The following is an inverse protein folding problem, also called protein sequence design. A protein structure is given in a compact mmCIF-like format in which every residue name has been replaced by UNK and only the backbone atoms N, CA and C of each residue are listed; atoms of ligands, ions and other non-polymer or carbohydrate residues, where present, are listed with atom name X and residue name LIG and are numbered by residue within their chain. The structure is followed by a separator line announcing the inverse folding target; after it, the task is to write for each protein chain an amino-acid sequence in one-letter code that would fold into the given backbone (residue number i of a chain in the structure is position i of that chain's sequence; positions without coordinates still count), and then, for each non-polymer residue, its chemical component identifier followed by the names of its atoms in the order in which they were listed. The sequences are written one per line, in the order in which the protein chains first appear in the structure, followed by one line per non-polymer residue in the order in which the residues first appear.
data_IF_362315218955
#
_entry.id   IF_362315218955
#
_cell.length_a   1.000
_cell.length_b   1.000
_cell.length_c   1.000
_cell.angle_alpha   90.00
_cell.angle_beta   90.00
_cell.angle_gamma   90.00
#
_symmetry.space_group_name_H-M   'P 1'
#
loop_
_entity.id
_entity.type
_entity.pdbx_description
1 polymer ?
#
# COMPACT_ATOMS: atom_id res chain seq x y z
N UNK A 1 -23.26 19.97 -31.62
CA UNK A 1 -23.54 18.50 -31.12
C UNK A 1 -25.28 19.20 -30.81
N UNK A 2 -26.08 17.80 -31.04
CA UNK A 2 -27.34 17.74 -31.20
C UNK A 2 -27.83 17.61 -29.59
N UNK A 3 -28.63 18.31 -28.68
CA UNK A 3 -28.96 18.30 -27.41
C UNK A 3 -29.24 16.69 -26.89
N UNK A 4 -29.93 16.54 -27.58
CA UNK A 4 -29.91 14.61 -27.37
C UNK A 4 -28.93 13.72 -26.98
N UNK A 5 -28.35 13.79 -28.38
CA UNK A 5 -26.67 13.05 -28.24
C UNK A 5 -26.14 13.19 -26.83
N UNK A 6 -25.69 14.91 -26.46
CA UNK A 6 -25.43 14.93 -25.34
C UNK A 6 -25.46 14.76 -24.05
N UNK A 7 -26.95 14.43 -24.23
CA UNK A 7 -27.81 13.83 -22.82
C UNK A 7 -27.78 12.17 -22.69
N UNK A 8 -27.59 11.71 -23.87
CA UNK A 8 -27.39 10.32 -24.19
C UNK A 8 -26.09 9.87 -23.78
N UNK A 9 -24.92 10.72 -23.94
CA UNK A 9 -23.70 10.78 -23.97
C UNK A 9 -23.41 10.71 -22.11
N UNK A 10 -23.96 11.77 -21.50
CA UNK A 10 -24.19 11.87 -19.97
C UNK A 10 -24.29 10.87 -19.26
N UNK A 11 -25.58 9.84 -19.88
CA UNK A 11 -26.70 9.16 -18.54
C UNK A 11 -24.83 8.00 -19.30
N UNK A 12 -24.85 7.78 -19.95
CA UNK A 12 -23.84 6.54 -20.39
C UNK A 12 -22.78 6.41 -19.67
N UNK A 13 -21.96 7.81 -19.62
CA UNK A 13 -20.73 8.36 -18.87
C UNK A 13 -20.90 7.85 -17.24
N UNK A 14 -22.46 8.35 -17.25
CA UNK A 14 -22.45 8.54 -15.61
C UNK A 14 -23.10 6.84 -15.01
N UNK A 15 -23.70 6.17 -15.79
CA UNK A 15 -23.08 4.30 -15.83
C UNK A 15 -22.00 3.75 -15.84
N UNK A 16 -21.22 4.41 -16.49
CA UNK A 16 -20.02 3.47 -16.46
C UNK A 16 -19.35 3.83 -15.23
N UNK A 17 -19.40 5.46 -15.41
CA UNK A 17 -18.62 5.97 -13.93
C UNK A 17 -19.02 5.24 -12.53
N UNK A 18 -20.31 4.80 -12.51
CA UNK A 18 -20.96 4.30 -11.16
C UNK A 18 -20.45 2.55 -11.69
N UNK A 19 -20.29 2.28 -12.53
CA UNK A 19 -19.73 0.41 -12.62
C UNK A 19 -18.13 0.46 -12.19
N UNK A 20 -17.69 1.39 -12.63
CA UNK A 20 -15.97 1.81 -12.58
C UNK A 20 -15.89 2.03 -11.20
N UNK A 21 -16.80 2.60 -10.16
CA UNK A 21 -16.91 3.43 -9.11
C UNK A 21 -17.48 2.22 -7.66
N UNK A 22 -18.22 1.24 -8.37
CA UNK A 22 -18.49 -0.11 -7.53
C UNK A 22 -17.58 -0.80 -7.53
N UNK A 23 -16.64 -1.35 -8.93
CA UNK A 23 -15.97 -2.26 -9.32
C UNK A 23 -14.41 -2.07 -8.51
N UNK A 24 -14.52 -0.52 -7.93
CA UNK A 24 -13.60 -0.08 -7.31
C UNK A 24 -13.27 -0.95 -5.95
N UNK A 25 -14.74 -0.04 -5.40
CA UNK A 25 -15.27 -0.03 -3.87
C UNK A 25 -15.21 -1.84 -3.54
N UNK A 26 -15.91 -2.28 -4.06
CA UNK A 26 -15.66 -4.17 -4.25
C UNK A 26 -14.05 -4.29 -3.94
N UNK A 27 -13.53 -3.79 -5.25
CA UNK A 27 -11.66 -4.39 -5.29
C UNK A 27 -10.80 -3.82 -3.29
N UNK A 28 -11.56 -2.53 -3.34
CA UNK A 28 -10.84 -1.65 -2.04
C UNK A 28 -11.70 -2.69 -0.70
N UNK A 29 -12.91 -2.79 -0.70
CA UNK A 29 -13.41 -3.86 0.14
C UNK A 29 -12.65 -5.44 0.69
N UNK A 30 -12.74 -5.96 -0.68
CA UNK A 30 -11.44 -7.51 -0.78
C UNK A 30 -10.29 -7.08 -0.35
N UNK A 31 -9.92 -5.54 -0.74
CA UNK A 31 -8.37 -5.67 0.23
C UNK A 31 -8.03 -5.11 1.46
N UNK A 32 -9.30 -5.29 1.81
CA UNK A 32 -9.68 -4.19 3.24
C UNK A 32 -9.54 -5.39 4.15
N UNK A 33 -11.02 -6.62 3.65
CA UNK A 33 -11.24 -7.69 4.13
C UNK A 33 -9.85 -8.70 4.28
N UNK A 34 -9.16 -8.50 3.49
CA UNK A 34 -7.59 -9.41 3.61
C UNK A 34 -6.90 -9.21 4.63
N UNK A 35 -7.05 -7.92 5.11
CA UNK A 35 -6.11 -6.98 5.93
C UNK A 35 -6.71 -7.65 7.09
N UNK A 36 -7.98 -6.95 7.20
CA UNK A 36 -8.99 -7.47 8.55
C UNK A 36 -8.46 -8.99 9.25
N UNK A 37 -8.03 -10.12 8.46
CA UNK A 37 -7.34 -11.19 9.52
C UNK A 37 -6.04 -10.58 10.27
N UNK A 38 -6.40 -10.20 11.59
CA UNK A 38 -5.99 -11.08 12.78
C UNK A 38 -7.04 -11.44 13.94
N UNK A 39 -6.63 -12.97 13.68
CA UNK A 39 -7.10 -14.07 14.79
C UNK A 39 -8.54 -14.21 14.97
N UNK A 40 -9.27 -15.33 14.67
CA UNK A 40 -10.10 -16.46 14.57
C UNK A 40 -10.50 -15.89 16.21
N UNK A 41 -11.92 -16.21 15.43
CA UNK A 41 -13.29 -16.92 16.47
C UNK A 41 -14.33 -17.47 15.88
N UNK A 42 -13.95 -18.86 15.63
CA UNK A 42 -14.52 -20.08 15.86
C UNK A 42 -16.29 -19.70 15.44
N UNK A 43 -16.52 -20.00 14.33
CA UNK A 43 -17.97 -20.73 14.16
C UNK A 43 -17.90 -21.53 12.60
N UNK A 44 -18.06 -22.82 12.91
CA UNK A 44 -17.97 -24.12 11.68
C UNK A 44 -19.11 -23.70 10.62
N UNK A 45 -18.34 -24.15 9.19
CA UNK A 45 -18.71 -25.52 8.53
C UNK A 45 -17.83 -25.53 7.68
N UNK A 46 -17.54 -26.78 7.45
CA UNK A 46 -17.19 -27.88 6.97
C UNK A 46 -17.19 -27.53 5.44
N UNK A 47 -16.22 -27.91 4.33
CA UNK A 47 -15.46 -29.19 3.56
C UNK A 47 -14.42 -28.75 2.54
N UNK A 48 -14.27 -29.99 2.02
CA UNK A 48 -13.20 -29.92 1.10
C UNK A 48 -11.69 -29.04 1.41
N UNK A 49 -10.75 -29.79 2.06
CA UNK A 49 -9.22 -30.10 1.56
C UNK A 49 -8.41 -30.07 0.32
N UNK A 50 -7.52 -29.14 0.17
CA UNK A 50 -6.41 -30.16 0.00
C UNK A 50 -5.20 -29.60 0.26
N UNK A 51 -4.39 -30.39 1.08
CA UNK A 51 -2.90 -30.13 1.57
C UNK A 51 -1.74 -29.83 1.11
N UNK A 52 -1.15 -28.49 1.02
CA UNK A 52 0.63 -29.07 1.52
C UNK A 52 1.01 -28.53 2.75
N UNK A 53 0.75 -29.14 3.46
CA UNK A 53 1.99 -29.63 4.96
C UNK A 53 2.91 -28.85 4.15
N UNK A 54 4.43 -28.54 5.14
CA UNK A 54 4.13 -28.77 6.47
C UNK A 54 6.26 -27.96 6.62
N UNK A 55 6.41 -27.38 7.51
CA UNK A 55 7.29 -27.81 8.61
C UNK A 55 7.86 -26.61 9.68
N UNK A 56 6.70 -26.79 10.69
CA UNK A 56 7.69 -26.17 12.08
C UNK A 56 8.59 -26.50 12.27
N UNK A 57 9.24 -25.23 13.48
CA UNK A 57 10.10 -25.36 14.50
C UNK A 57 11.00 -23.81 15.07
N UNK A 58 11.00 -23.70 16.80
CA UNK A 58 10.01 -23.87 17.78
C UNK A 58 10.66 -22.85 18.33
N UNK A 59 10.02 -21.89 18.79
CA UNK A 59 9.87 -21.33 20.51
C UNK A 59 11.13 -20.31 20.86
N UNK A 60 11.06 -19.04 20.63
CA UNK A 60 11.13 -18.01 22.20
C UNK A 60 10.66 -16.77 22.05
N UNK A 61 10.03 -16.73 23.40
CA UNK A 61 9.28 -15.19 23.86
C UNK A 61 10.36 -14.15 24.45
N UNK A 62 10.65 -13.11 23.10
CA UNK A 62 11.09 -11.96 23.92
C UNK A 62 10.59 -10.59 23.17
N UNK A 63 9.83 -9.98 23.68
CA UNK A 63 9.26 -8.27 23.09
C UNK A 63 8.72 -7.89 22.07
N UNK A 64 7.73 -8.77 22.19
CA UNK A 64 6.84 -8.54 20.16
C UNK A 64 6.44 -7.09 20.20
N UNK A 65 7.32 -6.38 19.68
CA UNK A 65 7.08 -5.23 19.14
C UNK A 65 6.48 -5.62 17.20
N UNK A 66 5.02 -5.24 17.56
CA UNK A 66 4.49 -5.73 16.77
C UNK A 66 5.25 -5.57 15.31
N UNK A 67 4.72 -6.80 14.29
CA UNK A 67 5.34 -7.28 13.48
C UNK A 67 5.40 -5.73 11.96
N UNK A 68 6.47 -5.63 12.11
CA UNK A 68 6.43 -3.86 10.74
C UNK A 68 5.85 -4.49 9.40
N UNK A 69 4.47 -4.25 9.59
CA UNK A 69 4.10 -4.04 7.94
C UNK A 69 4.74 -3.50 6.72
N UNK A 70 4.90 -3.84 5.96
CA UNK A 70 5.84 -3.43 4.89
C UNK A 70 4.92 -2.84 3.78
N UNK A 71 4.81 -1.78 3.16
CA UNK A 71 4.21 -1.30 1.80
C UNK A 71 4.19 -0.95 1.14
N UNK A 72 5.13 -0.87 -0.43
CA UNK A 72 5.07 -0.74 -1.79
C UNK A 72 4.24 0.46 -2.08
N UNK A 73 4.55 1.50 -2.38
CA UNK A 73 3.24 2.22 -3.09
C UNK A 73 4.24 3.20 -3.82
N UNK A 74 4.23 2.77 -5.39
CA UNK A 74 4.88 3.22 -6.78
C UNK A 74 4.08 4.21 -6.95
N UNK A 75 2.67 4.73 -7.28
CA UNK A 75 1.94 6.08 -7.69
C UNK A 75 2.26 7.29 -7.07
N UNK A 76 3.09 7.76 -6.05
CA UNK A 76 3.35 8.71 -5.05
C UNK A 76 2.86 9.81 -5.59
N UNK A 77 3.45 10.08 -6.97
CA UNK A 77 2.86 11.65 -8.03
C UNK A 77 1.75 11.47 -7.68
N UNK A 78 0.60 10.95 -7.68
CA UNK A 78 -0.69 11.04 -7.71
C UNK A 78 -1.42 11.49 -6.13
N UNK A 79 -1.96 12.46 -6.30
CA UNK A 79 -2.94 13.11 -4.96
C UNK A 79 -3.26 11.60 -4.33
N UNK A 80 -4.27 10.60 -4.89
CA UNK A 80 -4.29 9.41 -4.08
C UNK A 80 -2.86 9.17 -3.56
N UNK A 81 -1.92 8.27 -4.32
CA UNK A 81 -0.93 7.54 -3.65
C UNK A 81 -0.48 8.55 -2.96
N UNK A 82 -0.06 9.77 -2.92
CA UNK A 82 0.56 11.00 -1.52
C UNK A 82 -0.23 10.68 -0.52
N UNK A 83 -2.06 10.87 -0.35
CA UNK A 83 -3.17 10.50 0.59
C UNK A 83 -2.78 9.47 1.51
N UNK A 84 -2.42 8.34 0.28
CA UNK A 84 -2.46 6.77 0.94
C UNK A 84 -0.95 6.67 1.74
N UNK A 85 0.01 7.17 1.62
CA UNK A 85 1.61 7.36 2.01
C UNK A 85 1.39 8.01 2.99
N UNK A 86 0.70 8.96 3.28
CA UNK A 86 0.27 9.73 4.78
C UNK A 86 -0.17 8.79 5.90
N UNK A 87 -1.51 8.24 4.81
CA UNK A 87 -2.39 7.72 6.29
C UNK A 87 -1.80 6.22 6.59
N UNK A 88 -0.90 5.54 5.65
CA UNK A 88 -0.45 4.58 5.83
C UNK A 88 0.66 4.79 7.24
N UNK A 89 1.52 5.83 6.96
CA UNK A 89 2.52 6.18 7.71
C UNK A 89 2.07 6.79 9.05
N UNK A 90 0.59 7.14 9.46
CA UNK A 90 0.04 7.03 10.57
C UNK A 90 -0.63 6.41 11.51
N UNK A 91 -0.48 5.53 10.62
CA UNK A 91 -1.59 3.86 10.92
C UNK A 91 0.03 3.37 11.40
N UNK A 92 1.43 3.80 11.68
CA UNK A 92 2.35 3.03 12.02
C UNK A 92 2.98 1.94 10.88
N UNK A 93 2.96 1.74 9.68
CA UNK A 93 3.38 1.29 8.59
C UNK A 93 4.85 1.67 7.96
N UNK A 94 5.54 0.85 7.81
CA UNK A 94 6.80 1.24 7.06
C UNK A 94 6.24 1.01 5.64
N UNK A 95 6.97 2.76 5.01
CA UNK A 95 5.95 2.71 3.39
C UNK A 95 7.34 3.12 2.60
N UNK A 96 7.23 2.32 1.91
CA UNK A 96 8.47 2.27 0.42
C UNK A 96 7.55 3.03 -0.91
N UNK A 97 8.06 4.16 -0.58
CA UNK A 97 7.44 5.74 -1.77
C UNK A 97 8.48 5.77 -3.14
N UNK A 98 7.76 4.97 -3.80
CA UNK A 98 8.26 4.93 -5.25
C UNK A 98 8.61 6.33 -6.00
N UNK A 99 9.28 7.16 -6.69
CA UNK A 99 8.75 8.14 -7.42
C UNK A 99 10.00 7.87 -8.70
N UNK A 100 8.84 8.29 -9.93
CA UNK A 100 8.83 7.65 -11.55
C UNK A 100 10.25 8.12 -12.02
N UNK A 101 11.07 9.87 -11.59
CA UNK A 101 11.46 10.11 -12.08
C UNK A 101 12.95 10.16 -11.81
N UNK A 102 12.81 9.21 -10.41
CA UNK A 102 14.16 9.40 -9.76
C UNK A 102 14.39 10.86 -8.81
N UNK A 103 13.56 11.76 -9.09
CA UNK A 103 13.60 12.88 -8.94
C UNK A 103 13.37 13.18 -7.44
N UNK A 104 14.29 12.63 -5.72
CA UNK A 104 13.87 13.09 -4.96
C UNK A 104 13.29 14.47 -4.26
N UNK A 105 13.20 15.53 -5.27
CA UNK A 105 13.40 16.65 -4.96
C UNK A 105 11.76 17.07 -5.78
N UNK A 106 10.79 16.27 -6.42
CA UNK A 106 10.22 16.64 -6.61
C UNK A 106 9.31 17.17 -5.55
N UNK A 107 7.61 17.70 -6.07
CA UNK A 107 7.24 18.73 -4.99
C UNK A 107 6.17 17.85 -4.19
N UNK A 108 6.20 16.21 -4.45
CA UNK A 108 5.67 15.13 -3.47
C UNK A 108 6.36 14.79 -2.73
N UNK A 109 7.72 14.35 -2.76
CA UNK A 109 8.90 14.32 -2.39
C UNK A 109 9.22 15.30 -0.96
N UNK A 110 8.99 16.76 -1.25
CA UNK A 110 9.24 17.59 -0.44
C UNK A 110 7.87 18.02 0.43
N UNK A 111 7.05 17.75 0.39
CA UNK A 111 5.46 17.05 0.28
C UNK A 111 5.23 16.16 1.74
N UNK A 112 6.16 15.02 0.96
CA UNK A 112 6.15 13.74 1.92
C UNK A 112 6.85 14.65 3.11
N UNK A 113 8.48 14.78 3.18
CA UNK A 113 9.41 14.79 3.97
C UNK A 113 8.75 15.87 4.76
N UNK A 114 8.48 17.11 4.54
CA UNK A 114 7.43 18.00 4.96
C UNK A 114 6.31 17.37 6.26
N UNK A 115 5.95 16.82 5.95
CA UNK A 115 4.37 16.07 6.42
C UNK A 115 4.83 14.90 7.56
N UNK A 116 6.13 14.13 6.98
CA UNK A 116 6.28 13.15 7.93
C UNK A 116 7.74 14.12 9.21
N UNK A 117 8.23 15.45 8.66
CA UNK A 117 8.67 16.07 9.44
C UNK A 117 7.52 16.51 10.45
N UNK A 118 6.47 16.33 10.14
CA UNK A 118 5.44 17.62 10.89
C UNK A 118 4.52 16.14 11.82
N UNK A 119 4.70 14.69 11.69
CA UNK A 119 4.34 13.75 12.45
C UNK A 119 5.04 13.38 13.52
N UNK A 120 6.52 13.30 12.96
CA UNK A 120 7.55 13.20 14.08
C UNK A 120 7.24 13.99 15.20
N UNK A 121 7.08 15.44 14.84
CA UNK A 121 6.75 16.38 16.13
C UNK A 121 5.85 16.06 17.30
N UNK A 122 4.64 15.25 16.81
CA UNK A 122 3.70 14.81 17.65
C UNK A 122 3.78 13.44 18.23
N UNK A 123 4.11 13.71 20.01
CA UNK A 123 4.77 12.40 21.23
C UNK A 123 3.44 12.01 20.82
N UNK A 124 3.28 10.50 20.42
CA UNK A 124 2.47 9.00 19.98
C UNK A 124 1.48 9.08 19.20
N UNK A 125 1.87 9.82 18.23
CA UNK A 125 1.85 9.43 16.81
C UNK A 125 2.14 7.92 15.94
N UNK A 126 1.64 6.97 15.65
CA UNK A 126 2.36 5.74 15.46
C UNK A 126 3.41 5.99 14.45
N UNK A 127 4.54 5.33 15.09
CA UNK A 127 6.15 5.61 14.43
C UNK A 127 6.33 4.60 12.91
N UNK A 128 5.51 4.98 11.83
CA UNK A 128 5.65 4.62 10.93
C UNK A 128 6.59 5.56 10.41
N UNK A 129 7.16 4.98 8.83
CA UNK A 129 8.61 5.64 8.22
C UNK A 129 7.77 5.28 6.75
N UNK A 130 8.46 6.54 5.98
CA UNK A 130 8.28 6.69 4.54
C UNK A 130 9.57 6.77 3.84
N UNK A 131 10.22 5.72 3.29
CA UNK A 131 11.16 5.66 2.38
C UNK A 131 11.31 5.82 1.04
N UNK A 132 11.37 6.98 0.42
CA UNK A 132 11.90 7.55 -0.71
C UNK A 132 12.63 7.10 -1.43
N UNK A 133 12.73 6.38 -2.85
CA UNK A 133 13.25 5.92 -3.86
C UNK A 133 13.15 6.67 -5.23
N UNK A 134 13.88 6.39 -6.24
CA UNK A 134 13.77 6.28 -7.35
C UNK A 134 13.12 4.80 -7.97
N UNK A 135 12.08 5.10 -8.81
CA UNK A 135 11.57 3.71 -8.88
C UNK A 135 10.82 4.17 -10.32
N UNK A 136 11.06 3.76 -11.66
CA UNK A 136 10.50 3.88 -12.53
C UNK A 136 9.29 2.40 -13.17
N UNK A 137 8.55 1.84 -12.87
CA UNK A 137 7.79 0.93 -13.16
C UNK A 137 7.65 0.27 -14.35
N UNK A 138 8.33 1.13 -16.00
CA UNK A 138 7.54 1.04 -16.92
C UNK A 138 9.67 0.09 -17.46
N UNK A 139 10.34 0.24 -16.86
CA UNK A 139 11.99 0.28 -16.80
C UNK A 139 12.01 -1.00 -15.75
N UNK A 140 12.85 -1.75 -16.45
CA UNK A 140 12.86 -3.51 -15.55
C UNK A 140 14.16 -3.13 -14.81
N UNK A 141 15.08 -2.28 -15.50
CA UNK A 141 16.70 -1.93 -14.66
C UNK A 141 16.32 -1.16 -13.29
N UNK A 142 15.14 -0.48 -13.44
CA UNK A 142 14.95 0.63 -12.03
C UNK A 142 13.83 -0.52 -11.24
N UNK A 143 13.63 -1.37 -11.74
CA UNK A 143 12.54 -1.97 -10.97
C UNK A 143 13.65 -3.30 -10.39
N UNK A 144 14.99 -3.94 -10.57
CA UNK A 144 15.69 -4.23 -10.29
C UNK A 144 16.80 -3.94 -8.86
N UNK A 145 17.18 -2.60 -9.22
CA UNK A 145 17.46 -1.36 -8.27
C UNK A 145 16.58 -1.19 -7.12
N UNK A 146 15.56 -0.85 -7.61
CA UNK A 146 13.98 -0.66 -6.08
C UNK A 146 13.92 -1.89 -5.37
N UNK A 147 14.32 -3.58 -5.97
CA UNK A 147 14.41 -4.00 -5.32
C UNK A 147 15.46 -4.49 -4.31
N UNK A 148 16.65 -4.20 -4.69
CA UNK A 148 17.69 -4.15 -3.92
C UNK A 148 17.83 -3.08 -2.77
N UNK A 149 17.22 -1.64 -3.16
CA UNK A 149 17.03 -0.79 -2.19
C UNK A 149 15.75 -1.35 -1.19
N UNK A 150 14.95 -2.00 -1.40
CA UNK A 150 13.88 -2.11 -0.34
C UNK A 150 14.95 -3.49 0.37
N UNK A 151 15.27 -4.18 -0.19
CA UNK A 151 16.12 -5.22 0.84
C UNK A 151 17.32 -4.79 1.34
N UNK A 152 17.87 -3.85 1.03
CA UNK A 152 18.60 -2.94 2.44
C UNK A 152 17.81 -2.47 3.71
N UNK A 153 16.40 -1.99 3.59
CA UNK A 153 15.78 -1.75 4.21
C UNK A 153 15.19 -2.77 5.46
N UNK A 154 14.99 -3.86 4.81
CA UNK A 154 14.00 -5.03 5.44
C UNK A 154 15.52 -5.42 6.17
N UNK A 155 14.95 -5.95 7.70
CA UNK A 155 15.41 -7.03 8.44
C UNK A 155 16.65 -8.10 7.91
N UNK A 156 17.22 -8.25 8.06
CA UNK A 156 18.14 -9.74 7.74
C UNK A 156 17.43 -11.13 7.55
N UNK A 157 17.40 -11.84 6.24
CA UNK A 157 16.61 -12.81 6.19
C UNK A 157 15.26 -12.63 5.49
N UNK A 158 14.84 -11.61 5.30
CA UNK A 158 13.38 -11.32 4.95
C UNK A 158 13.39 -10.77 3.36
N UNK A 159 12.91 -11.77 2.41
CA UNK A 159 13.62 -10.89 1.18
C UNK A 159 12.01 -10.86 0.67
N UNK A 160 11.50 -9.61 0.65
CA UNK A 160 10.19 -8.91 0.72
C UNK A 160 9.97 -9.03 -1.11
#
# INVERSE_FOLDING_TARGET
MDEQTALVLAVQLTALCCIAGSLLLYLLCKAKRSVSLPNQLNIEQSDEQLETETTQDVVNEDDTCPPVKYVLVTCVQNQLGLQLVLRLARLGFRVFAGLQDGDLECDAAKIIRAKMKSLESVPGAGQGAVILFPLDVTREDSLHEGVDHIRRHLPAGQHG
#
